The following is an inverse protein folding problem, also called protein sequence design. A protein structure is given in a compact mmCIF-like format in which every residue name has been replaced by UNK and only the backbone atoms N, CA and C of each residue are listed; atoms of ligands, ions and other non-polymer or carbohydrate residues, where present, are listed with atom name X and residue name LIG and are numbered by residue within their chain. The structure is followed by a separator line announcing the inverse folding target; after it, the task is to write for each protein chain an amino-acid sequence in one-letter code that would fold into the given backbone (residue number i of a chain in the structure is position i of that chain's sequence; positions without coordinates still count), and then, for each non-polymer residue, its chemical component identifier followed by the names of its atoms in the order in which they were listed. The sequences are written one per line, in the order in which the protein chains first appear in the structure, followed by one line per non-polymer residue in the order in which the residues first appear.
data_IF_347850462785
#
_entry.id   IF_347850462785
#
_cell.length_a   1.000
_cell.length_b   1.000
_cell.length_c   1.000
_cell.angle_alpha   90.00
_cell.angle_beta   90.00
_cell.angle_gamma   90.00
#
_symmetry.space_group_name_H-M   'P 1'
#
loop_
_entity.id
_entity.type
_entity.pdbx_description
1 polymer ?
#
# COMPACT_ATOMS: atom_id res chain seq x y z
N UNK A 1 2.96 -9.29 4.13
CA UNK A 1 2.29 -10.08 2.85
C UNK A 1 2.36 -11.41 2.85
N UNK A 2 2.99 -12.71 3.60
CA UNK A 2 2.97 -13.88 3.08
C UNK A 2 2.52 -14.27 3.33
N UNK A 3 1.09 -14.12 4.40
CA UNK A 3 -0.24 -14.93 4.35
C UNK A 3 -1.05 -14.86 3.17
N UNK A 4 -0.80 -14.13 1.78
CA UNK A 4 -1.42 -14.03 0.59
C UNK A 4 -1.13 -15.10 -0.27
N UNK A 5 0.28 -16.01 -0.04
CA UNK A 5 0.61 -17.71 -0.12
C UNK A 5 -0.72 -18.46 -0.29
N UNK A 6 -1.32 -18.40 1.24
CA UNK A 6 -2.47 -19.51 1.29
C UNK A 6 -3.67 -19.22 0.73
N UNK A 7 -3.93 -18.18 0.19
CA UNK A 7 -5.21 -17.33 -0.17
C UNK A 7 -5.33 -17.06 -1.67
N UNK A 8 -4.02 -17.52 -2.11
CA UNK A 8 -3.51 -16.90 -3.75
C UNK A 8 -4.49 -17.22 -4.70
N UNK A 9 -5.51 -18.77 -4.65
CA UNK A 9 -6.50 -19.15 -5.52
C UNK A 9 -7.78 -18.36 -5.01
N UNK A 10 -7.98 -18.05 -4.53
CA UNK A 10 -9.11 -16.70 -4.17
C UNK A 10 -9.19 -15.55 -3.70
N UNK A 11 -7.80 -14.94 -4.35
CA UNK A 11 -7.39 -13.19 -4.28
C UNK A 11 -8.12 -12.83 -5.65
N UNK A 12 -9.08 -11.52 -5.46
CA UNK A 12 -10.10 -11.32 -6.61
C UNK A 12 -9.58 -9.76 -6.73
N UNK A 13 -9.19 -9.21 -5.75
CA UNK A 13 -8.93 -7.70 -5.73
C UNK A 13 -7.93 -7.26 -4.51
N UNK A 14 -7.24 -6.38 -4.88
CA UNK A 14 -6.21 -5.98 -3.47
C UNK A 14 -6.27 -4.96 -3.55
N UNK A 15 -6.67 -4.17 -2.33
CA UNK A 15 -6.72 -2.57 -1.59
C UNK A 15 -5.86 -2.32 -0.75
N UNK A 16 -4.72 -1.45 -1.50
CA UNK A 16 -3.47 -0.87 -0.03
C UNK A 16 -3.92 0.23 0.45
N UNK A 17 -4.32 -0.15 1.61
CA UNK A 17 -4.37 0.83 2.31
C UNK A 17 -3.18 1.41 3.06
N UNK A 18 -2.85 2.47 4.17
CA UNK A 18 -2.30 2.69 5.39
C UNK A 18 -2.88 2.30 6.25
N UNK A 19 -2.03 2.26 7.31
CA UNK A 19 -2.08 1.97 8.64
C UNK A 19 -1.72 3.48 9.52
N UNK A 20 -2.58 3.67 10.54
CA UNK A 20 -2.08 5.02 11.33
C UNK A 20 -1.70 4.57 12.49
N UNK A 21 -0.50 4.64 12.88
CA UNK A 21 -0.05 4.05 14.83
C UNK A 21 -0.79 5.58 15.72
N UNK A 22 -1.32 5.37 16.59
CA UNK A 22 -1.76 5.89 17.52
C UNK A 22 -1.16 5.94 19.01
N UNK A 23 -1.47 6.75 19.92
CA UNK A 23 -1.68 6.22 21.17
C UNK A 23 -2.45 5.58 21.79
N UNK A 24 -3.29 5.10 21.00
CA UNK A 24 -4.63 4.57 21.26
C UNK A 24 -4.34 3.19 20.25
N UNK A 25 -3.09 2.75 19.69
CA UNK A 25 -2.23 1.32 19.02
C UNK A 25 -2.88 1.49 17.45
N UNK A 26 -3.00 0.37 16.89
CA UNK A 26 -3.04 0.98 15.42
C UNK A 26 -4.35 0.58 14.94
N UNK A 27 -4.59 1.61 13.96
CA UNK A 27 -6.03 1.97 13.34
C UNK A 27 -5.83 1.89 11.53
N UNK A 28 -6.97 1.40 11.46
CA UNK A 28 -7.00 1.27 10.01
C UNK A 28 -8.10 2.47 9.07
N UNK A 29 -7.46 2.70 9.36
CA UNK A 29 -7.89 4.67 8.72
C UNK A 29 -7.34 5.08 7.61
N UNK A 30 -6.85 4.70 6.90
CA UNK A 30 -6.31 4.43 5.60
C UNK A 30 -5.80 6.31 5.23
N UNK A 31 -4.98 6.72 5.80
CA UNK A 31 -4.29 8.20 5.87
C UNK A 31 -3.21 8.06 4.36
N UNK A 32 -3.30 9.59 3.83
CA UNK A 32 -2.20 9.43 3.19
C UNK A 32 -1.04 9.04 3.56
N UNK A 33 -0.12 8.34 2.55
CA UNK A 33 1.13 8.25 2.73
C UNK A 33 2.01 9.11 3.32
N UNK A 34 2.80 8.96 4.22
CA UNK A 34 4.08 9.66 4.88
C UNK A 34 3.30 10.85 5.99
N UNK A 35 1.93 10.92 6.47
CA UNK A 35 1.30 11.45 7.22
C UNK A 35 1.94 10.75 8.77
N UNK A 36 2.04 11.86 10.21
CA UNK A 36 2.31 11.75 10.94
C UNK A 36 1.55 10.28 11.91
N UNK A 37 1.91 9.48 11.85
CA UNK A 37 1.17 8.15 12.70
C UNK A 37 1.42 7.35 11.12
N UNK A 38 1.67 7.97 9.89
CA UNK A 38 1.34 6.48 8.62
C UNK A 38 2.78 5.50 8.62
N UNK A 39 2.19 4.61 8.59
CA UNK A 39 3.50 3.63 9.18
C UNK A 39 3.64 2.38 7.88
N UNK A 40 2.91 2.46 6.65
CA UNK A 40 3.23 2.11 5.22
C UNK A 40 3.89 3.19 4.41
N UNK A 41 4.71 2.56 3.99
CA UNK A 41 5.35 3.33 2.48
C UNK A 41 5.90 2.48 1.12
N UNK A 42 7.07 2.96 0.86
CA UNK A 42 7.54 2.46 -0.54
C UNK A 42 7.81 1.16 -0.39
N UNK A 43 9.06 0.44 1.04
CA UNK A 43 8.98 -0.99 0.83
C UNK A 43 8.20 -1.93 1.46
N UNK A 44 7.58 -1.33 2.26
CA UNK A 44 5.82 -2.11 2.36
C UNK A 44 5.20 -2.55 1.00
N UNK A 45 5.20 -1.76 0.65
CA UNK A 45 4.26 -1.74 -0.96
C UNK A 45 5.07 -2.60 -1.99
N UNK A 46 6.60 -2.17 -2.11
CA UNK A 46 7.50 -3.61 -2.54
C UNK A 46 6.91 -4.61 -2.34
N UNK A 47 7.28 -4.90 -0.71
CA UNK A 47 7.50 -6.36 -0.41
C UNK A 47 5.97 -6.61 -0.94
N UNK A 48 4.64 -6.27 -0.74
CA UNK A 48 3.28 -6.68 -1.07
C UNK A 48 3.53 -6.96 -2.90
N UNK A 49 3.90 -5.91 -3.49
CA UNK A 49 4.25 -6.29 -4.90
C UNK A 49 5.05 -7.39 -5.34
N UNK A 50 6.00 -7.71 -4.77
CA UNK A 50 6.70 -8.80 -4.63
C UNK A 50 6.02 -10.26 -4.76
N UNK A 51 5.23 -10.37 -3.60
CA UNK A 51 4.74 -11.67 -2.86
C UNK A 51 3.41 -11.75 -4.31
N UNK A 52 2.63 -10.87 -4.33
CA UNK A 52 1.87 -10.79 -5.87
C UNK A 52 2.24 -11.21 -7.28
N UNK A 53 3.92 -10.79 -7.36
CA UNK A 53 4.27 -11.15 -8.54
C UNK A 53 4.61 -13.10 -8.38
N UNK A 54 4.92 -13.34 -7.07
CA UNK A 54 5.41 -14.55 -6.62
C UNK A 54 4.44 -15.32 -6.58
N UNK A 55 3.16 -14.89 -6.60
CA UNK A 55 1.74 -15.90 -6.44
C UNK A 55 1.15 -15.87 -7.99
N UNK A 56 1.74 -15.14 -9.02
CA UNK A 56 1.74 -14.59 -10.10
C UNK A 56 0.09 -13.87 -10.35
N UNK A 57 0.04 -13.23 -9.13
CA UNK A 57 -1.77 -12.63 -9.08
C UNK A 57 -1.98 -11.90 -10.49
N UNK A 58 -3.14 -11.48 -11.21
CA UNK A 58 -2.97 -10.84 -12.23
C UNK A 58 -4.42 -10.02 -12.25
N UNK A 59 -4.94 -9.79 -10.81
CA UNK A 59 -6.40 -9.07 -10.96
C UNK A 59 -6.01 -7.41 -10.38
N UNK A 60 -6.75 -6.73 -10.70
CA UNK A 60 -6.15 -5.20 -9.67
C UNK A 60 -5.69 -5.44 -8.96
N UNK A 61 -5.37 -3.99 -8.58
CA UNK A 61 -4.38 -3.37 -7.26
C UNK A 61 -5.22 -2.16 -7.18
N UNK A 62 -5.70 -1.60 -5.77
CA UNK A 62 -5.69 -0.39 -5.86
C UNK A 62 -5.46 0.22 -4.83
N UNK A 63 -5.47 1.65 -4.49
CA UNK A 63 -5.10 2.24 -3.24
C UNK A 63 -6.62 2.57 -2.70
N UNK A 64 -6.93 2.10 -1.14
CA UNK A 64 -8.14 2.70 -0.39
C UNK A 64 -7.40 3.93 0.53
N UNK A 65 -7.30 5.20 -0.04
CA UNK A 65 -6.85 6.14 0.98
C UNK A 65 -7.52 7.42 1.25
N UNK A 66 -7.45 8.03 1.85
CA UNK A 66 -8.55 9.54 2.39
C UNK A 66 -7.64 10.20 2.97
N UNK A 67 -8.03 11.49 2.70
CA UNK A 67 -7.05 13.04 2.98
C UNK A 67 -7.33 12.85 4.67
N UNK A 68 -6.44 13.48 5.48
CA UNK A 68 -6.89 13.87 6.86
C UNK A 68 -6.85 15.66 6.52
N UNK A 69 -7.58 16.15 8.16
CA UNK A 69 -7.19 17.38 8.44
C UNK A 69 -6.41 18.36 7.57
N UNK A 70 -6.47 19.48 6.54
CA UNK A 70 -5.69 20.26 6.37
C UNK A 70 -4.90 19.54 5.00
N UNK A 71 -5.39 18.62 4.52
CA UNK A 71 -4.86 17.51 3.34
C UNK A 71 -5.70 17.97 2.30
N UNK A 72 -5.34 18.28 1.04
CA UNK A 72 -6.47 18.32 -0.92
C UNK A 72 -6.21 16.81 -0.91
N UNK A 73 -7.27 16.56 -1.63
CA UNK A 73 -7.87 15.48 -2.05
C UNK A 73 -6.47 14.60 -2.92
N UNK A 74 -6.33 15.79 -4.15
CA UNK A 74 -5.02 15.71 -5.11
C UNK A 74 -3.38 14.93 -4.48
N UNK A 75 -3.22 15.76 -2.65
CA UNK A 75 -2.15 15.35 -2.35
C UNK A 75 -2.22 13.76 -1.94
N UNK A 76 -3.36 13.23 -1.77
CA UNK A 76 -2.90 12.23 -1.12
C UNK A 76 -2.95 10.96 -2.38
N UNK A 77 -3.83 11.55 -3.32
CA UNK A 77 -3.69 10.82 -4.69
C UNK A 77 -2.15 11.01 -5.46
N UNK A 78 -1.53 12.15 -5.35
CA UNK A 78 -0.26 12.20 -5.96
C UNK A 78 0.94 11.38 -5.10
N UNK A 79 0.24 11.31 -3.83
CA UNK A 79 1.65 10.69 -3.21
C UNK A 79 1.37 9.06 -2.92
N UNK A 80 0.48 8.85 -3.60
CA UNK A 80 -0.20 7.42 -3.35
C UNK A 80 0.43 6.71 -4.51
N UNK A 81 0.48 7.51 -5.79
CA UNK A 81 0.72 7.28 -7.13
C UNK A 81 2.25 7.50 -6.64
N UNK A 82 3.11 8.12 -6.31
CA UNK A 82 4.24 8.18 -6.28
C UNK A 82 5.32 6.94 -5.10
N UNK A 83 4.44 6.76 -4.46
CA UNK A 83 4.55 5.36 -3.70
C UNK A 83 4.79 3.87 -4.43
N UNK A 84 3.22 3.94 -5.20
CA UNK A 84 3.48 2.98 -5.90
C UNK A 84 4.63 2.94 -7.32
N UNK A 85 4.94 3.98 -7.84
CA UNK A 85 5.86 4.08 -8.90
C UNK A 85 7.18 3.69 -8.72
N UNK A 86 7.07 4.21 -7.23
CA UNK A 86 9.08 3.91 -6.57
C UNK A 86 8.63 2.80 -6.28
N UNK A 87 8.31 1.92 -5.75
CA UNK A 87 7.96 0.75 -5.55
C UNK A 87 8.14 -0.13 -5.94
N UNK A 88 7.07 -0.19 -7.29
CA UNK A 88 7.33 -0.59 -8.89
C UNK A 88 9.24 -0.70 -9.22
N UNK A 89 9.25 0.78 -9.48
CA UNK A 89 10.76 0.83 -9.88
C UNK A 89 11.88 0.22 -9.23
N UNK A 90 11.92 -0.01 -7.57
CA UNK A 90 12.89 -0.74 -6.80
C UNK A 90 12.57 -2.52 -7.14
N UNK A 91 11.19 -2.33 -6.77
CA UNK A 91 11.40 -3.99 -6.96
C UNK A 91 11.78 -4.85 -8.27
N UNK A 92 11.66 -3.90 -9.14
CA UNK A 92 12.49 -4.18 -10.88
C UNK A 92 13.72 -3.54 -10.77
N UNK A 93 14.16 -3.12 -10.13
CA UNK A 93 16.00 -2.59 -10.30
C UNK A 93 16.65 -3.34 -9.48
N UNK A 94 15.87 -3.33 -8.50
CA UNK A 94 16.91 -4.06 -6.89
C UNK A 94 16.53 -5.84 -7.20
N UNK A 95 16.43 -6.14 -7.73
CA UNK A 95 16.50 -7.53 -8.40
C UNK A 95 17.56 -8.31 -8.87
#
# INVERSE_FOLDING_TARGET
PENLYDVKDILMHIHIGCTKNTDEGYKDWHPGFYRPGAINGINEVKALLKVLENINYKGAVSFEVKPEENQLPLEVVNSAKGVLYTAYAKMVLEE
#
